data_IF_666168205309
#
_entry.id   IF_666168205309
#
_cell.length_a   1.000
_cell.length_b   1.000
_cell.length_c   1.000
_cell.angle_alpha   90.00
_cell.angle_beta   90.00
_cell.angle_gamma   90.00
#
_symmetry.space_group_name_H-M   'P 1'
#
loop_
_entity.id
_entity.type
_entity.pdbx_description
1 polymer ?
#
# COMPACT_ATOMS: atom_id res chain seq x y z
N UNK A 1 26.69 -0.14 20.05
CA UNK A 1 26.82 -1.47 19.38
C UNK A 1 25.67 -1.81 18.28
N UNK A 2 26.45 -1.74 16.87
CA UNK A 2 26.20 -1.45 15.70
C UNK A 2 25.27 -2.03 15.13
N UNK A 3 24.72 -3.21 15.83
CA UNK A 3 24.01 -3.90 15.06
C UNK A 3 22.24 -3.83 15.73
N UNK A 4 22.06 -3.02 16.33
CA UNK A 4 20.88 -3.00 17.01
C UNK A 4 19.51 -2.53 15.91
N UNK A 5 20.08 -1.88 14.35
CA UNK A 5 18.86 -1.08 13.66
C UNK A 5 19.09 -1.42 12.39
N UNK A 6 19.22 -2.70 12.27
CA UNK A 6 19.52 -3.69 10.29
C UNK A 6 17.86 -3.98 10.29
N UNK A 7 17.28 -3.27 9.03
CA UNK A 7 15.94 -3.47 9.07
C UNK A 7 16.21 -4.75 7.41
N UNK A 8 15.97 -6.03 7.46
CA UNK A 8 15.25 -6.64 6.70
C UNK A 8 13.99 -6.84 6.45
N UNK A 9 13.65 -6.90 5.43
CA UNK A 9 12.57 -6.90 4.34
C UNK A 9 11.95 -8.39 3.19
N UNK A 10 10.86 -9.34 3.70
CA UNK A 10 10.89 -10.62 3.64
C UNK A 10 9.84 -10.13 2.58
N UNK A 11 9.80 -10.77 0.98
CA UNK A 11 8.63 -10.55 -0.15
C UNK A 11 9.34 -10.84 -1.43
N UNK A 12 7.91 -11.13 -2.04
CA UNK A 12 7.81 -11.46 -3.25
C UNK A 12 8.06 -9.99 -4.48
N UNK A 13 9.30 -9.92 -4.98
CA UNK A 13 9.09 -8.02 -5.62
C UNK A 13 8.09 -8.03 -6.59
N UNK A 14 7.24 -9.31 -7.34
CA UNK A 14 5.70 -8.77 -7.86
C UNK A 14 4.26 -8.35 -6.70
N UNK A 15 4.97 -8.99 -5.50
CA UNK A 15 3.80 -8.18 -4.71
C UNK A 15 3.55 -6.54 -4.22
N UNK A 16 2.30 -6.62 -4.25
CA UNK A 16 2.23 -4.78 -4.39
C UNK A 16 1.73 -4.52 -2.87
N UNK A 17 1.82 -5.55 -1.85
CA UNK A 17 1.76 -5.28 -0.32
C UNK A 17 3.09 -5.36 0.00
N UNK A 18 4.55 -5.71 -0.85
CA UNK A 18 5.45 -5.71 -0.84
C UNK A 18 6.07 -4.52 -1.12
N UNK A 19 5.46 -3.69 -2.22
CA UNK A 19 5.67 -2.44 -2.74
C UNK A 19 5.59 -1.63 -1.57
N UNK A 20 4.54 -1.84 -1.01
CA UNK A 20 3.78 -0.63 -0.19
C UNK A 20 5.03 -0.12 0.97
N UNK A 21 5.80 -1.98 1.38
CA UNK A 21 7.13 -1.63 2.59
C UNK A 21 7.76 -0.59 1.41
N UNK A 22 8.12 -1.01 0.09
CA UNK A 22 9.34 -0.63 -0.12
C UNK A 22 9.34 0.32 -0.33
N UNK A 23 8.20 1.32 -0.83
CA UNK A 23 7.90 2.90 -1.00
C UNK A 23 8.17 3.09 0.59
N UNK A 24 7.75 2.83 1.66
CA UNK A 24 7.76 3.57 2.90
C UNK A 24 9.35 3.53 3.61
N UNK A 25 9.88 2.67 3.48
CA UNK A 25 11.68 2.10 3.18
C UNK A 25 12.30 3.72 2.61
N UNK A 26 11.82 3.63 1.47
CA UNK A 26 12.59 4.49 0.55
C UNK A 26 12.45 6.15 1.07
N UNK A 27 10.83 6.52 0.94
CA UNK A 27 10.33 7.58 1.21
C UNK A 27 11.33 7.69 2.53
N UNK A 28 11.28 6.73 3.49
CA UNK A 28 11.72 7.16 5.30
C UNK A 28 13.34 7.36 5.06
N UNK A 29 13.87 7.06 3.88
CA UNK A 29 15.52 7.19 3.93
C UNK A 29 16.32 5.92 4.58
N UNK A 30 15.08 4.82 4.85
CA UNK A 30 15.67 3.29 5.65
C UNK A 30 16.63 2.40 4.89
N UNK A 31 17.98 2.09 5.45
CA UNK A 31 18.42 0.96 4.49
C UNK A 31 18.50 -0.02 4.82
N UNK A 32 17.96 -0.80 4.00
CA UNK A 32 17.35 -2.04 4.26
C UNK A 32 17.89 -3.50 3.30
N UNK A 33 17.57 -4.61 4.10
CA UNK A 33 18.32 -5.70 3.17
C UNK A 33 16.86 -6.93 2.64
N UNK A 34 16.98 -6.51 1.42
CA UNK A 34 15.74 -7.43 1.02
C UNK A 34 16.30 -9.04 0.35
N UNK A 35 14.91 -9.87 0.77
CA UNK A 35 15.33 -11.18 0.91
C UNK A 35 14.30 -11.66 -0.17
N UNK A 36 14.67 -11.82 -1.38
CA UNK A 36 13.40 -12.46 -2.47
C UNK A 36 12.82 -14.07 -1.60
N UNK A 37 11.24 -13.73 -1.64
CA UNK A 37 10.61 -15.21 -0.73
C UNK A 37 10.16 -16.27 -1.88
N UNK A 38 10.35 -16.95 -1.90
CA UNK A 38 9.29 -18.21 -3.19
C UNK A 38 7.57 -18.69 -2.36
N UNK A 39 6.68 -17.75 -2.81
CA UNK A 39 5.69 -17.94 -2.40
C UNK A 39 5.27 -19.32 -2.29
N UNK A 40 5.38 -19.90 -3.34
CA UNK A 40 5.15 -21.80 -3.65
C UNK A 40 5.77 -22.62 -2.58
N UNK A 41 7.28 -22.30 -1.78
CA UNK A 41 7.67 -22.57 -0.53
C UNK A 41 8.68 -21.68 0.32
N UNK A 42 7.69 -21.41 1.24
CA UNK A 42 8.33 -20.06 2.02
C UNK A 42 8.99 -20.70 2.91
N UNK A 43 9.79 -19.61 2.74
CA UNK A 43 10.70 -20.42 4.28
C UNK A 43 10.01 -19.81 5.78
N UNK A 44 10.70 -20.74 6.81
CA UNK A 44 10.53 -20.75 8.05
C UNK A 44 10.38 -19.48 8.88
N UNK A 45 11.17 -18.45 8.15
CA UNK A 45 10.86 -16.85 8.84
C UNK A 45 9.97 -16.44 8.33
N UNK A 46 9.69 -16.52 7.46
CA UNK A 46 8.33 -15.80 6.65
C UNK A 46 6.94 -16.55 7.37
N UNK A 47 6.85 -17.92 7.49
CA UNK A 47 6.12 -18.13 8.18
C UNK A 47 5.57 -17.76 9.24
N UNK A 48 6.87 -17.57 10.83
CA UNK A 48 6.81 -16.94 11.73
C UNK A 48 6.38 -15.07 11.95
N UNK A 49 6.94 -14.40 10.67
CA UNK A 49 6.99 -13.42 10.97
C UNK A 49 6.21 -12.86 10.05
N UNK A 50 5.22 -13.44 9.17
CA UNK A 50 3.85 -12.92 8.36
C UNK A 50 3.36 -11.53 9.12
N UNK A 51 3.49 -10.19 8.93
CA UNK A 51 2.25 -9.39 8.85
C UNK A 51 1.45 -8.44 8.02
N UNK A 52 0.49 -8.00 8.37
CA UNK A 52 0.11 -7.18 7.24
C UNK A 52 0.49 -5.45 7.27
N UNK A 53 0.84 -5.67 5.69
CA UNK A 53 1.59 -4.76 5.03
C UNK A 53 1.16 -3.02 5.60
N UNK A 54 -0.48 -2.98 5.83
CA UNK A 54 -0.65 -1.69 6.25
C UNK A 54 -0.42 -1.44 7.72
N UNK A 55 -0.23 -2.67 8.22
CA UNK A 55 0.48 -2.53 9.89
C UNK A 55 2.12 -2.56 9.90
N UNK A 56 2.65 -2.36 8.60
CA UNK A 56 3.93 -2.62 8.76
C UNK A 56 4.32 -0.91 8.49
N UNK A 57 3.13 -0.51 7.68
CA UNK A 57 3.31 1.01 7.57
C UNK A 57 3.18 1.45 8.79
N UNK A 58 1.97 1.35 9.29
CA UNK A 58 1.79 2.32 10.39
C UNK A 58 3.20 2.20 11.79
N UNK A 59 3.90 1.38 11.64
CA UNK A 59 5.02 0.58 12.47
C UNK A 59 6.40 1.60 11.50
N UNK A 60 6.14 1.82 10.27
CA UNK A 60 7.37 2.20 9.82
C UNK A 60 7.34 3.93 10.33
N UNK A 61 6.08 4.21 10.38
CA UNK A 61 5.93 5.99 10.07
C UNK A 61 5.83 6.12 11.79
N UNK A 62 5.73 5.00 12.75
CA UNK A 62 5.43 5.37 14.34
C UNK A 62 6.84 5.52 14.47
N UNK A 63 7.76 4.68 14.00
CA UNK A 63 9.26 4.44 14.30
C UNK A 63 10.08 5.40 13.66
N UNK A 64 10.04 5.73 12.56
CA UNK A 64 10.92 6.62 11.82
C UNK A 64 10.52 7.83 11.33
N UNK A 65 10.77 8.77 11.81
CA UNK A 65 10.00 10.25 12.07
C UNK A 65 11.20 11.12 10.94
N UNK A 66 12.15 10.31 9.83
CA UNK A 66 12.61 10.85 9.13
C UNK A 66 11.98 10.75 7.61
N UNK A 67 11.99 11.76 7.10
CA UNK A 67 11.20 11.51 5.64
C UNK A 67 9.91 12.14 5.79
N UNK A 68 8.48 12.07 4.64
CA UNK A 68 7.60 12.22 4.84
C UNK A 68 6.63 11.72 6.20
N UNK A 69 5.25 11.98 6.33
CA UNK A 69 4.77 11.46 7.72
C UNK A 69 3.80 10.64 7.01
N UNK A 70 3.87 9.56 6.96
CA UNK A 70 2.10 9.00 6.02
C UNK A 70 0.88 8.84 6.41
N UNK A 71 0.85 9.30 7.97
CA UNK A 71 0.13 9.33 8.63
C UNK A 71 -0.21 10.88 8.91
N UNK A 72 -1.44 11.45 9.36
CA UNK A 72 -1.45 12.79 9.66
C UNK A 72 -1.74 12.89 11.46
N UNK A 73 -0.88 13.55 11.92
CA UNK A 73 -0.82 13.85 14.03
C UNK A 73 -2.80 13.47 14.03
N UNK A 74 -3.30 14.54 13.09
CA UNK A 74 -4.98 15.20 13.30
C UNK A 74 -5.20 13.47 13.15
N UNK A 75 -6.39 13.28 14.45
CA UNK A 75 -6.96 12.06 14.68
C UNK A 75 -7.99 11.93 13.55
N UNK A 76 -8.68 12.73 13.25
CA UNK A 76 -9.98 12.23 12.28
C UNK A 76 -9.03 12.33 10.76
N UNK A 77 -8.11 13.62 10.26
CA UNK A 77 -7.76 13.29 9.16
C UNK A 77 -6.88 11.27 8.83
N UNK A 78 -6.31 10.62 10.24
CA UNK A 78 -5.93 10.04 10.16
C UNK A 78 -6.60 8.69 9.69
N UNK A 79 -8.27 9.07 10.57
CA UNK A 79 -8.78 8.02 10.51
C UNK A 79 -9.50 8.00 9.23
N UNK A 80 -9.44 8.81 8.50
CA UNK A 80 -9.67 8.95 7.38
C UNK A 80 -9.05 8.29 6.47
N UNK A 81 -7.58 8.57 6.15
CA UNK A 81 -6.10 7.94 5.46
C UNK A 81 -6.77 6.39 5.53
N UNK A 82 -6.32 6.22 6.92
CA UNK A 82 -6.87 4.37 7.45
C UNK A 82 -8.06 3.93 6.23
N UNK A 83 -9.27 4.55 6.46
CA UNK A 83 -10.36 3.65 6.06
C UNK A 83 -10.24 4.11 4.26
N UNK A 84 -9.68 4.99 3.74
CA UNK A 84 -9.36 5.09 2.79
C UNK A 84 -9.00 4.56 1.73
N UNK A 85 -7.38 3.70 2.56
CA UNK A 85 -6.22 2.93 2.11
C UNK A 85 -6.50 1.48 2.41
N UNK A 86 -7.94 1.31 3.52
CA UNK A 86 -8.96 -0.13 3.40
C UNK A 86 -9.79 -0.19 2.41
N UNK A 87 -10.79 0.47 2.28
CA UNK A 87 -11.46 0.85 1.06
C UNK A 87 -10.83 0.96 -0.48
N UNK A 88 -9.41 1.06 -0.46
CA UNK A 88 -8.54 0.57 -1.45
C UNK A 88 -8.35 -0.51 -1.96
N UNK A 89 -7.86 -1.35 -0.15
CA UNK A 89 -7.73 -2.47 -0.75
C UNK A 89 -8.89 -3.60 -1.33
N UNK A 90 -10.04 -3.09 -0.28
CA UNK A 90 -11.63 -3.83 -0.99
C UNK A 90 -11.38 -3.87 -2.59
N UNK A 91 -11.13 -2.90 -2.99
CA UNK A 91 -11.29 -2.19 -5.01
C UNK A 91 -10.42 -3.38 -5.17
N UNK A 92 -8.96 -3.82 -4.79
CA UNK A 92 -8.06 -4.28 -5.64
C UNK A 92 -8.50 -5.64 -5.21
N UNK A 93 -8.83 -6.29 -4.01
CA UNK A 93 -9.69 -7.71 -4.12
C UNK A 93 -10.92 -7.90 -4.83
N UNK A 94 -11.50 -7.17 -5.35
CA UNK A 94 -12.89 -6.53 -5.74
C UNK A 94 -12.48 -7.04 -7.73
N UNK A 95 -11.24 -6.41 -7.94
CA UNK A 95 -10.44 -6.53 -8.99
C UNK A 95 -9.71 -7.85 -9.57
N UNK A 96 -9.25 -8.74 -8.16
CA UNK A 96 -9.04 -9.90 -8.65
C UNK A 96 -10.47 -10.75 -8.61
N UNK A 97 -11.29 -10.93 -8.37
CA UNK A 97 -12.63 -11.44 -8.47
C UNK A 97 -13.06 -11.11 -10.21
N UNK A 98 -12.53 -10.16 -10.47
CA UNK A 98 -13.14 -9.84 -11.93
C UNK A 98 -12.10 -10.35 -12.74
N UNK A 99 -10.82 -10.46 -12.69
CA UNK A 99 -9.77 -11.54 -13.32
C UNK A 99 -10.53 -12.78 -13.69
N UNK A 100 -10.73 -13.55 -12.41
CA UNK A 100 -11.03 -14.84 -11.79
C UNK A 100 -12.15 -15.22 -12.39
N UNK A 101 -13.26 -14.73 -12.63
CA UNK A 101 -14.67 -14.94 -13.36
C UNK A 101 -14.54 -14.19 -14.35
N UNK A 102 -15.71 -15.13 -15.45
CA UNK A 102 -16.26 -14.88 -16.52
C UNK A 102 -17.92 -14.76 -16.95
N UNK A 103 -18.18 -14.57 -17.42
CA UNK A 103 -19.99 -14.11 -17.60
C UNK A 103 -20.81 -13.56 -17.25
N UNK A 104 -21.68 -13.90 -16.80
CA UNK A 104 -22.77 -13.00 -16.12
C UNK A 104 -21.79 -12.49 -14.62
N UNK A 105 -21.13 -13.41 -13.92
CA UNK A 105 -20.71 -13.20 -12.53
C UNK A 105 -19.42 -12.15 -12.75
N UNK A 106 -18.84 -12.06 -14.08
CA UNK A 106 -17.72 -10.90 -14.05
C UNK A 106 -18.29 -9.68 -14.16
N UNK A 107 -19.88 -9.52 -14.94
CA UNK A 107 -20.31 -8.48 -15.70
C UNK A 107 -20.94 -7.59 -13.93
N UNK A 108 -21.55 -8.58 -13.35
CA UNK A 108 -21.43 -8.01 -12.07
C UNK A 108 -20.64 -6.93 -11.13
N UNK A 109 -19.82 -8.79 -10.89
CA UNK A 109 -18.32 -7.99 -10.25
C UNK A 109 -17.48 -6.57 -10.91
N UNK A 110 -17.31 -6.67 -12.41
CA UNK A 110 -17.34 -4.92 -13.22
C UNK A 110 -18.28 -3.72 -12.96
N UNK A 111 -19.53 -4.23 -12.69
CA UNK A 111 -20.33 -3.01 -12.05
C UNK A 111 -19.85 -2.54 -10.39
N UNK A 112 -20.23 -3.99 -9.91
CA UNK A 112 -19.57 -3.58 -8.41
C UNK A 112 -18.17 -2.54 -8.13
N UNK A 113 -17.33 -3.23 -9.05
CA UNK A 113 -15.86 -2.59 -8.83
C UNK A 113 -15.86 -1.03 -9.44
N UNK A 114 -16.89 -1.05 -10.33
CA UNK A 114 -16.87 0.31 -10.84
C UNK A 114 -17.96 1.35 -10.35
N UNK A 115 -18.84 0.66 -9.27
CA UNK A 115 -19.18 2.01 -8.53
C UNK A 115 -17.90 2.03 -6.90
N UNK A 116 -17.86 1.38 -6.85
CA UNK A 116 -16.44 1.76 -5.42
C UNK A 116 -15.11 2.50 -5.93
N UNK A 117 -15.12 2.03 -7.29
CA UNK A 117 -13.64 3.00 -8.03
C UNK A 117 -14.63 4.48 -8.08
N UNK A 118 -15.68 4.39 -8.38
CA UNK A 118 -16.11 5.98 -8.86
C UNK A 118 -16.08 6.55 -7.41
N UNK A 119 -16.81 5.72 -6.33
CA UNK A 119 -16.98 6.43 -5.17
C UNK A 119 -15.18 6.95 -4.24
N UNK A 120 -14.51 6.56 -5.21
CA UNK A 120 -12.71 6.74 -4.61
C UNK A 120 -12.26 7.89 -5.12
N UNK A 121 -12.67 8.06 -6.94
CA UNK A 121 -12.48 8.98 -7.65
C UNK A 121 -13.28 10.60 -6.90
N UNK A 122 -14.46 10.58 -6.69
CA UNK A 122 -15.19 11.59 -6.31
C UNK A 122 -14.04 11.83 -4.93
N UNK A 123 -13.85 10.96 -4.26
CA UNK A 123 -12.94 11.97 -3.02
C UNK A 123 -12.16 12.30 -3.09
N UNK A 124 -11.05 11.41 -4.32
CA UNK A 124 -9.53 12.57 -4.66
C UNK A 124 -9.86 13.57 -5.10
N UNK A 125 -11.15 13.76 -5.71
CA UNK A 125 -11.59 14.84 -6.77
C UNK A 125 -11.08 16.37 -5.72
N UNK A 126 -11.92 15.50 -4.12
CA UNK A 126 -12.05 16.96 -3.32
C UNK A 126 -10.44 17.04 -2.33
N UNK A 127 -9.63 16.34 -2.63
CA UNK A 127 -8.17 16.35 -1.88
C UNK A 127 -7.20 16.90 -3.12
N UNK A 128 -7.46 16.43 -4.14
CA UNK A 128 -7.30 17.13 -5.32
C UNK A 128 -7.75 17.32 -6.29
N UNK A 129 -7.96 18.36 -6.63
CA UNK A 129 -8.67 19.18 -7.18
C UNK A 129 -8.18 19.40 -8.60
N UNK A 130 -7.11 19.77 -9.00
CA UNK A 130 -6.05 19.57 -10.07
C UNK A 130 -5.29 18.57 -10.59
N UNK A 131 -6.20 16.89 -10.05
CA UNK A 131 -6.03 15.48 -10.61
C UNK A 131 -4.79 15.15 -9.33
N UNK A 132 -5.29 13.30 -9.31
CA UNK A 132 -4.19 12.61 -8.82
C UNK A 132 -2.61 12.80 -9.22
N UNK A 133 -1.64 13.08 -8.17
CA UNK A 133 -0.50 13.03 -8.50
C UNK A 133 0.34 12.04 -9.49
N UNK A 134 1.00 12.53 -10.64
CA UNK A 134 1.03 11.56 -11.77
C UNK A 134 2.73 11.12 -11.43
N UNK A 135 3.41 11.66 -10.49
CA UNK A 135 4.23 11.42 -10.02
C UNK A 135 4.85 11.41 -8.37
N UNK A 136 5.47 10.20 -8.42
CA UNK A 136 5.85 9.97 -6.41
C UNK A 136 6.61 10.73 -6.55
N UNK A 137 6.44 12.71 -6.31
CA UNK A 137 7.44 13.38 -5.60
C UNK A 137 7.58 13.63 -4.06
N UNK A 138 8.35 13.06 -3.83
CA UNK A 138 8.78 11.69 -2.72
C UNK A 138 8.72 13.28 -1.14
N UNK A 139 8.00 14.14 -1.62
CA UNK A 139 7.69 15.53 -0.43
C UNK A 139 6.27 15.44 0.15
N UNK A 140 5.74 14.99 -0.07
CA UNK A 140 3.95 15.21 0.01
C UNK A 140 3.24 13.76 -0.06
N UNK A 141 4.06 12.43 0.10
CA UNK A 141 3.11 11.53 0.06
C UNK A 141 2.63 10.68 1.08
N UNK A 142 1.34 10.61 1.29
CA UNK A 142 0.72 9.91 2.26
C UNK A 142 0.54 8.77 2.31
N UNK A 143 -0.72 7.85 3.42
CA UNK A 143 -0.64 6.32 3.20
C UNK A 143 -1.42 5.74 2.09
N UNK A 144 -2.66 6.72 1.95
CA UNK A 144 -3.17 6.41 0.58
C UNK A 144 -2.88 6.10 -0.64
N UNK A 145 -1.50 7.07 -0.73
CA UNK A 145 -0.67 7.37 -2.31
C UNK A 145 0.09 5.76 -2.06
N UNK A 146 1.08 5.84 -0.96
CA UNK A 146 1.55 4.65 -0.96
C UNK A 146 1.13 3.61 -1.63
N UNK A 147 -0.53 3.11 -0.65
CA UNK A 147 -1.26 2.15 -1.09
C UNK A 147 -1.37 2.19 -2.79
N UNK A 148 -2.19 3.15 -3.41
CA UNK A 148 -2.42 3.82 -4.77
C UNK A 148 -1.15 2.99 -5.85
N UNK A 149 0.01 3.71 -5.87
CA UNK A 149 1.19 3.58 -5.90
C UNK A 149 1.50 2.30 -6.33
N UNK A 150 1.62 1.54 -4.92
CA UNK A 150 2.32 0.14 -4.78
C UNK A 150 1.33 -0.65 -5.66
N UNK A 151 0.06 -0.47 -6.48
CA UNK A 151 -0.64 -1.53 -7.09
C UNK A 151 -0.94 -0.95 -8.33
N UNK A 152 -0.81 0.15 -8.77
CA UNK A 152 -0.85 0.71 -10.19
C UNK A 152 0.28 1.64 -10.99
N UNK A 153 1.42 1.81 -9.80
CA UNK A 153 2.52 2.87 -10.25
C UNK A 153 3.14 1.51 -11.10
N UNK A 154 3.86 1.58 -12.52
CA UNK A 154 4.73 1.35 -13.37
C UNK A 154 5.90 2.00 -12.23
N UNK A 155 7.11 0.96 -11.97
CA UNK A 155 8.69 1.37 -12.12
C UNK A 155 8.95 0.80 -13.46
#
# INVERSE_FOLDING_TARGET
MAEENKVTLYGMWASPFVKRVVFALILKGIPYEYVEEDLRNKSSLLLKLNAESLVILEYIDEIWKTGPQLLSQDPYKRSQARFWAGFMQHILESLAIVLETSGEAQEKAIKEVSERVRLLEERLKGYYPDGFPRSFDLKDVGLLEVVIFSHFGCI
#
